data_IF_725883663522
#
_entry.id   IF_725883663522
#
_cell.length_a   1.000
_cell.length_b   1.000
_cell.length_c   1.000
_cell.angle_alpha   90.00
_cell.angle_beta   90.00
_cell.angle_gamma   90.00
#
_symmetry.space_group_name_H-M   'P 1'
#
loop_
_entity.id
_entity.type
_entity.pdbx_description
1 polymer ?
#
# COMPACT_ATOMS: atom_id res chain seq x y z
N UNK A 1 22.75 3.09 -19.74
CA UNK A 1 23.75 3.77 -20.36
C UNK A 1 22.48 5.36 -19.56
N UNK A 2 23.11 4.64 -17.81
CA UNK A 2 23.04 6.34 -17.26
C UNK A 2 24.41 7.15 -17.37
N UNK A 3 23.47 7.90 -17.94
CA UNK A 3 23.92 9.48 -18.70
C UNK A 3 25.53 9.95 -17.49
N UNK A 4 26.65 9.95 -18.05
CA UNK A 4 27.77 10.60 -17.24
C UNK A 4 27.03 11.40 -16.05
N UNK A 5 27.76 11.76 -15.15
CA UNK A 5 27.25 12.48 -13.76
C UNK A 5 28.15 13.98 -14.33
N UNK A 6 27.92 14.17 -14.94
CA UNK A 6 28.33 16.04 -15.47
C UNK A 6 27.63 17.02 -15.79
N UNK A 7 26.06 15.83 -16.46
CA UNK A 7 25.43 17.08 -17.00
C UNK A 7 23.67 16.43 -16.29
N UNK A 8 23.67 15.74 -15.51
CA UNK A 8 22.31 15.94 -14.68
C UNK A 8 22.01 16.59 -14.01
N UNK A 9 21.71 17.69 -14.36
CA UNK A 9 20.82 18.88 -13.54
C UNK A 9 19.63 18.54 -12.73
N UNK A 10 20.12 18.29 -11.51
CA UNK A 10 18.79 18.00 -10.76
C UNK A 10 17.59 18.37 -11.03
N UNK A 11 17.08 19.28 -11.63
CA UNK A 11 15.55 19.91 -11.97
C UNK A 11 15.45 18.66 -12.88
N UNK A 12 15.97 18.37 -14.05
CA UNK A 12 16.03 17.33 -14.66
C UNK A 12 16.02 15.89 -14.18
N UNK A 13 16.76 15.34 -13.15
CA UNK A 13 16.14 14.43 -12.91
C UNK A 13 15.01 14.43 -11.91
N UNK A 14 14.73 15.11 -11.27
CA UNK A 14 13.32 15.25 -10.40
C UNK A 14 12.28 15.33 -11.92
N UNK A 15 12.44 16.08 -12.81
CA UNK A 15 11.50 15.71 -14.26
C UNK A 15 11.34 14.84 -14.67
N UNK A 16 12.47 13.62 -14.75
CA UNK A 16 12.53 12.57 -14.94
C UNK A 16 11.60 11.25 -14.77
N UNK A 17 11.78 11.41 -12.78
CA UNK A 17 11.64 11.05 -11.94
C UNK A 17 9.71 11.36 -12.24
N UNK A 18 9.12 12.48 -12.16
CA UNK A 18 7.86 13.33 -12.07
C UNK A 18 7.18 12.48 -13.11
N UNK A 19 7.75 12.34 -14.31
CA UNK A 19 7.13 11.89 -15.62
C UNK A 19 6.96 10.23 -15.84
N UNK A 20 8.03 9.62 -14.59
CA UNK A 20 7.67 8.27 -14.82
C UNK A 20 6.74 7.73 -14.07
N UNK A 21 6.43 8.68 -12.70
CA UNK A 21 5.31 8.58 -11.60
C UNK A 21 4.01 8.97 -11.76
N UNK A 22 3.83 9.76 -12.83
CA UNK A 22 3.40 10.59 -13.66
C UNK A 22 2.43 9.25 -14.56
N UNK A 23 3.40 8.78 -15.29
CA UNK A 23 2.69 7.51 -15.92
C UNK A 23 2.24 6.50 -15.24
N UNK A 24 3.30 5.90 -14.22
CA UNK A 24 2.56 4.62 -13.44
C UNK A 24 1.40 5.21 -12.79
N UNK A 25 1.02 6.61 -12.19
CA UNK A 25 -0.22 7.27 -11.63
C UNK A 25 -1.50 7.01 -12.74
N UNK A 26 -1.40 7.27 -13.76
CA UNK A 26 -1.92 7.43 -15.02
C UNK A 26 -2.31 6.17 -15.66
N UNK A 27 -1.48 5.14 -15.52
CA UNK A 27 -1.77 3.99 -16.05
C UNK A 27 -2.13 2.64 -14.84
N UNK A 28 -1.56 2.72 -13.89
CA UNK A 28 -1.92 2.49 -12.68
C UNK A 28 -3.30 2.46 -11.59
N UNK A 29 -2.90 3.73 -11.00
CA UNK A 29 -3.02 3.86 -9.95
C UNK A 29 -4.92 4.54 -10.48
N UNK A 30 -4.82 5.34 -11.43
CA UNK A 30 -6.35 5.96 -11.70
C UNK A 30 -6.92 4.86 -11.95
N UNK A 31 -6.78 3.71 -12.97
CA UNK A 31 -7.58 2.53 -13.32
C UNK A 31 -7.79 1.69 -11.77
N UNK A 32 -6.63 1.65 -11.00
CA UNK A 32 -6.80 0.59 -10.10
C UNK A 32 -7.90 1.00 -9.04
N UNK A 33 -8.60 2.53 -9.60
CA UNK A 33 -9.46 3.45 -8.31
C UNK A 33 -10.48 2.91 -9.32
N UNK A 34 -10.96 3.25 -10.16
CA UNK A 34 -12.15 2.82 -10.46
C UNK A 34 -12.26 1.42 -10.92
N UNK A 35 -11.51 0.40 -11.09
CA UNK A 35 -11.99 -0.95 -10.46
C UNK A 35 -12.36 -1.39 -8.84
N UNK A 36 -11.58 -0.43 -8.00
CA UNK A 36 -12.28 -0.76 -6.78
C UNK A 36 -13.26 -0.05 -6.98
N UNK A 37 -14.12 0.84 -7.15
CA UNK A 37 -15.15 1.43 -7.03
C UNK A 37 -16.35 0.42 -7.31
N UNK A 38 -15.84 0.26 -9.03
CA UNK A 38 -16.83 -0.71 -9.35
C UNK A 38 -17.11 -2.09 -8.98
N UNK A 39 -16.10 -2.40 -8.17
CA UNK A 39 -15.83 -4.22 -7.28
C UNK A 39 -16.52 -3.75 -5.95
N UNK A 40 -16.14 -2.79 -5.11
CA UNK A 40 -16.48 -3.08 -3.63
C UNK A 40 -18.13 -3.49 -3.74
N UNK A 41 -18.94 -3.16 -4.43
CA UNK A 41 -20.09 -3.62 -3.76
C UNK A 41 -20.38 -5.03 -4.55
N UNK A 42 -19.63 -5.19 -5.60
CA UNK A 42 -20.25 -6.34 -5.81
C UNK A 42 -19.49 -7.82 -5.34
N UNK A 43 -17.97 -7.31 -5.42
CA UNK A 43 -17.33 -8.32 -4.51
C UNK A 43 -16.82 -8.18 -3.20
N UNK A 44 -17.02 -7.38 -2.70
CA UNK A 44 -16.97 -7.26 -0.97
C UNK A 44 -15.04 -6.43 -0.75
N UNK A 45 -15.28 -6.26 0.59
CA UNK A 45 -14.25 -4.94 1.01
C UNK A 45 -13.15 -5.65 1.35
N UNK A 46 -13.12 -6.67 1.70
CA UNK A 46 -12.15 -7.93 2.09
C UNK A 46 -11.62 -8.65 1.20
N UNK A 47 -12.43 -9.35 0.30
CA UNK A 47 -11.34 -9.71 -0.50
C UNK A 47 -10.87 -9.24 -1.64
N UNK A 48 -11.22 -7.70 -1.80
CA UNK A 48 -10.52 -6.48 -2.59
C UNK A 48 -9.26 -6.26 -1.97
N UNK A 49 -9.29 -6.38 -0.66
CA UNK A 49 -8.14 -5.93 0.23
C UNK A 49 -7.15 -7.21 0.24
N UNK A 50 -7.46 -8.59 -0.11
CA UNK A 50 -6.84 -9.86 0.25
C UNK A 50 -6.46 -10.33 -1.25
N UNK A 51 -6.61 -9.56 -2.38
CA UNK A 51 -6.69 -10.23 -3.99
C UNK A 51 -5.62 -9.39 -3.85
N UNK A 52 -5.46 -7.45 -3.53
CA UNK A 52 -4.90 -6.52 -3.60
C UNK A 52 -3.21 -6.99 -2.83
N UNK A 53 -3.25 -7.61 -1.44
CA UNK A 53 -2.33 -7.95 -0.91
C UNK A 53 -1.44 -9.44 -1.60
N UNK A 54 -2.08 -10.14 -2.13
CA UNK A 54 -1.73 -11.38 -2.89
C UNK A 54 -0.84 -10.74 -3.94
N UNK A 55 -1.44 -10.18 -4.58
CA UNK A 55 -0.89 -9.97 -6.01
C UNK A 55 0.49 -8.88 -6.01
N UNK A 56 0.07 -7.95 -4.94
CA UNK A 56 1.53 -6.97 -4.72
C UNK A 56 2.28 -7.89 -4.10
N UNK A 57 2.55 -9.05 -3.46
CA UNK A 57 3.06 -9.80 -2.99
C UNK A 57 3.78 -10.50 -3.85
N UNK A 58 3.19 -11.17 -4.90
CA UNK A 58 3.71 -11.85 -6.23
C UNK A 58 4.65 -11.38 -6.56
N UNK A 59 4.03 -9.96 -6.64
CA UNK A 59 4.90 -9.13 -7.85
C UNK A 59 6.03 -8.43 -7.37
N UNK A 60 6.24 -8.32 -6.23
CA UNK A 60 7.04 -7.89 -5.35
C UNK A 60 8.39 -9.26 -5.63
N UNK A 61 8.07 -10.26 -5.01
CA UNK A 61 8.44 -11.41 -4.99
C UNK A 61 9.46 -11.47 -6.48
N UNK A 62 8.75 -11.48 -7.69
CA UNK A 62 8.66 -12.16 -8.96
C UNK A 62 9.33 -10.69 -9.12
N UNK A 63 9.66 -9.43 -8.69
CA UNK A 63 10.63 -8.36 -9.01
C UNK A 63 11.85 -8.58 -8.25
N UNK A 64 11.86 -9.11 -6.95
CA UNK A 64 13.28 -8.92 -6.15
C UNK A 64 14.16 -10.40 -6.49
N UNK A 65 13.28 -11.23 -6.92
CA UNK A 65 13.93 -12.94 -7.18
C UNK A 65 14.96 -12.96 -8.10
N UNK A 66 14.71 -12.23 -9.50
CA UNK A 66 14.82 -12.02 -10.80
C UNK A 66 15.66 -11.01 -11.05
N UNK A 67 15.89 -9.79 -10.08
CA UNK A 67 15.99 -8.53 -9.79
C UNK A 67 17.78 -8.03 -10.60
N UNK A 68 18.57 -8.57 -10.55
CA UNK A 68 20.01 -8.83 -11.57
C UNK A 68 18.94 -9.22 -13.28
N UNK A 69 18.23 -10.31 -13.14
CA UNK A 69 17.52 -10.14 -14.49
C UNK A 69 16.91 -8.81 -15.12
N UNK A 70 16.29 -8.19 -14.47
CA UNK A 70 15.51 -6.96 -14.76
C UNK A 70 16.37 -5.55 -14.89
N UNK A 71 17.70 -6.05 -14.34
CA UNK A 71 18.41 -4.54 -13.95
C UNK A 71 19.49 -4.99 -15.65
N UNK A 72 19.26 -6.19 -16.56
CA UNK A 72 19.52 -6.01 -18.10
C UNK A 72 18.51 -4.68 -18.87
N UNK A 73 18.90 -4.01 -19.89
CA UNK A 73 18.48 -3.29 -20.88
C UNK A 73 17.80 -3.87 -21.31
N UNK A 74 17.37 -4.63 -21.75
CA UNK A 74 16.67 -5.71 -22.82
C UNK A 74 15.24 -5.67 -21.73
N UNK A 75 15.19 -5.97 -20.69
CA UNK A 75 14.28 -6.22 -19.70
C UNK A 75 13.30 -5.31 -18.65
N UNK A 76 14.40 -3.73 -19.19
CA UNK A 76 13.45 -3.00 -18.41
C UNK A 76 11.90 -2.83 -18.71
N UNK A 77 11.70 -3.14 -19.79
CA UNK A 77 9.94 -2.81 -20.18
C UNK A 77 9.60 -3.89 -19.11
N UNK A 78 9.31 -4.89 -19.08
CA UNK A 78 9.06 -5.91 -18.61
C UNK A 78 9.00 -5.50 -16.35
N UNK A 79 9.77 -4.90 -16.07
CA UNK A 79 10.14 -4.34 -14.65
C UNK A 79 8.71 -3.52 -14.50
N UNK A 80 8.53 -2.40 -15.58
CA UNK A 80 7.96 -1.26 -15.56
C UNK A 80 6.72 -1.61 -15.50
N UNK A 81 6.74 -2.71 -16.48
CA UNK A 81 4.65 -3.34 -16.16
C UNK A 81 4.95 -3.89 -14.59
N UNK A 82 5.84 -4.92 -14.25
CA UNK A 82 5.10 -5.78 -13.41
C UNK A 82 5.60 -4.63 -11.66
N UNK A 83 5.92 -3.94 -12.16
CA UNK A 83 6.22 -2.33 -11.17
C UNK A 83 4.84 -1.61 -11.17
N UNK A 84 4.28 -1.43 -12.22
CA UNK A 84 3.05 -0.40 -12.86
C UNK A 84 2.22 -1.67 -12.30
N UNK A 85 1.99 -2.94 -12.50
CA UNK A 85 1.11 -3.79 -12.06
C UNK A 85 0.76 -3.42 -10.75
N UNK A 86 1.94 -4.05 -9.85
CA UNK A 86 2.31 -3.89 -8.42
C UNK A 86 1.45 -2.13 -7.66
N UNK A 87 1.26 -1.27 -8.49
CA UNK A 87 0.35 -0.19 -7.90
C UNK A 87 -0.89 -0.08 -8.76
N UNK A 88 -1.22 -0.79 -9.60
CA UNK A 88 -2.51 -1.01 -9.76
C UNK A 88 -3.24 -1.83 -8.97
N UNK A 89 -2.50 -3.11 -8.14
CA UNK A 89 -3.23 -3.55 -7.31
C UNK A 89 -2.69 -3.20 -6.27
N UNK A 90 -1.66 -2.63 -5.67
CA UNK A 90 -1.95 -1.49 -4.27
C UNK A 90 -3.23 -0.19 -4.25
N UNK A 91 -3.49 0.17 -5.52
CA UNK A 91 -4.72 0.44 -5.25
C UNK A 91 -6.31 0.44 -5.45
N UNK A 92 -6.22 -0.93 -6.57
CA UNK A 92 -7.30 -1.92 -6.48
C UNK A 92 -7.65 -2.35 -5.00
N UNK A 93 -6.58 -2.86 -4.51
CA UNK A 93 -7.32 -3.12 -3.00
C UNK A 93 -6.93 -2.28 -2.28
N UNK A 94 -5.26 -2.50 -1.48
CA UNK A 94 -5.05 -2.04 0.10
C UNK A 94 -5.29 -0.53 0.28
N UNK A 95 -5.14 0.03 -0.62
CA UNK A 95 -5.18 1.40 -0.51
C UNK A 95 -6.29 2.32 -0.40
N UNK A 96 -7.46 1.49 -1.41
CA UNK A 96 -9.07 2.17 -1.44
C UNK A 96 -9.49 1.46 0.04
N UNK A 97 -9.13 -0.04 0.13
CA UNK A 97 -10.11 -0.37 0.97
C UNK A 97 -9.67 -0.38 2.72
N UNK A 98 -8.01 0.27 2.82
CA UNK A 98 -7.82 0.46 4.47
C UNK A 98 -8.37 2.10 4.40
N UNK A 99 -8.88 2.87 3.85
CA UNK A 99 -9.44 4.37 3.49
C UNK A 99 -11.23 3.59 4.36
N UNK A 100 -11.96 3.04 3.51
CA UNK A 100 -13.19 3.17 3.24
C UNK A 100 -13.27 1.81 4.80
N UNK A 101 -12.76 0.69 5.03
CA UNK A 101 -12.69 -0.28 6.24
C UNK A 101 -13.19 0.31 7.35
N UNK A 102 -12.19 0.94 7.85
CA UNK A 102 -12.15 2.11 9.35
C UNK A 102 -13.38 2.66 9.20
N UNK A 103 -13.92 3.80 8.13
CA UNK A 103 -14.66 4.59 8.39
C UNK A 103 -16.35 3.63 8.58
N UNK A 104 -16.51 2.61 7.64
CA UNK A 104 -17.20 1.69 7.60
C UNK A 104 -17.80 0.75 9.22
N UNK A 105 -16.50 0.76 9.75
CA UNK A 105 -16.39 -0.38 11.22
C UNK A 105 -16.49 0.74 12.11
N UNK A 106 -16.17 1.66 12.15
CA UNK A 106 -16.35 2.57 13.59
C UNK A 106 -17.59 3.11 13.83
N UNK A 107 -18.08 2.84 15.05
CA UNK A 107 -19.47 3.53 15.31
C UNK A 107 -19.26 5.13 15.37
N UNK A 108 -20.45 5.85 15.36
CA UNK A 108 -20.70 7.01 14.53
C UNK A 108 -20.22 7.89 15.61
N UNK A 109 -20.52 7.20 17.11
CA UNK A 109 -20.19 8.23 18.08
C UNK A 109 -18.36 7.84 18.97
N UNK A 110 -17.74 7.49 18.09
CA UNK A 110 -16.23 6.88 18.30
C UNK A 110 -15.81 7.04 17.12
N UNK A 111 -16.11 7.42 15.44
CA UNK A 111 -15.55 7.87 14.28
C UNK A 111 -14.46 8.38 14.63
N UNK A 112 -14.63 9.97 15.19
CA UNK A 112 -13.59 10.59 15.06
C UNK A 112 -12.38 10.41 15.72
N UNK A 113 -12.21 10.02 16.87
CA UNK A 113 -11.04 9.51 17.59
C UNK A 113 -10.20 8.11 16.94
N UNK A 114 -11.05 7.02 16.50
CA UNK A 114 -10.56 5.55 16.39
C UNK A 114 -10.21 6.15 14.79
N UNK A 115 -10.60 6.35 14.07
CA UNK A 115 -10.05 7.40 12.13
C UNK A 115 -9.38 8.35 12.88
N UNK A 116 -8.76 8.95 14.08
CA UNK A 116 -7.85 9.85 14.06
C UNK A 116 -7.25 9.20 14.12
N UNK A 117 -6.68 8.23 15.07
CA UNK A 117 -5.61 6.85 15.70
C UNK A 117 -5.04 6.35 14.53
N UNK A 118 -6.37 5.57 13.88
CA UNK A 118 -5.77 4.95 12.36
C UNK A 118 -5.27 5.93 11.22
N UNK A 119 -5.83 6.85 11.54
CA UNK A 119 -5.01 7.87 10.26
C UNK A 119 -3.55 8.15 10.65
N UNK A 120 -3.34 8.35 11.52
CA UNK A 120 -1.50 8.93 12.14
C UNK A 120 -1.06 7.45 12.32
N UNK A 121 -1.36 6.06 12.76
CA UNK A 121 -0.42 4.83 12.37
C UNK A 121 -0.33 4.92 11.15
N UNK A 122 -1.24 4.59 10.14
CA UNK A 122 -1.11 5.15 8.51
C UNK A 122 -0.21 5.99 7.87
N UNK A 123 -0.04 6.95 8.68
CA UNK A 123 0.63 8.33 8.34
C UNK A 123 2.41 7.96 9.15
N UNK A 124 2.54 7.60 10.07
CA UNK A 124 3.60 7.17 10.94
C UNK A 124 4.24 5.85 9.96
N UNK A 125 3.58 4.84 9.94
CA UNK A 125 4.12 3.85 9.49
C UNK A 125 4.79 4.04 7.58
N UNK A 126 3.67 4.75 6.87
CA UNK A 126 4.70 5.57 5.51
C UNK A 126 5.96 6.17 6.04
N UNK A 127 6.03 7.10 6.96
CA UNK A 127 7.49 7.91 7.51
C UNK A 127 8.01 6.47 7.94
N UNK A 128 8.06 5.66 8.51
CA UNK A 128 8.74 4.58 8.38
C UNK A 128 9.37 3.59 7.37
N UNK A 129 8.31 3.59 6.58
CA UNK A 129 9.03 2.74 5.29
C UNK A 129 9.45 3.65 4.09
N UNK A 130 9.31 4.70 4.21
CA UNK A 130 9.77 5.93 3.24
C UNK A 130 11.32 5.82 3.43
N UNK A 131 11.71 6.47 5.04
CA UNK A 131 13.28 6.65 5.22
C UNK A 131 13.33 5.18 5.46
N UNK A 132 12.87 3.90 6.20
CA UNK A 132 13.60 2.63 6.02
C UNK A 132 14.07 2.00 4.69
N UNK A 133 13.20 2.01 3.83
CA UNK A 133 13.49 1.57 2.83
C UNK A 133 14.81 2.65 1.97
N UNK A 134 14.88 3.67 1.66
CA UNK A 134 16.05 4.94 1.91
C UNK A 134 16.63 3.94 2.34
N UNK A 135 17.00 3.85 3.46
CA UNK A 135 18.83 3.42 4.15
C UNK A 135 18.62 1.82 3.99
N UNK A 136 17.52 1.09 3.77
CA UNK A 136 17.60 -0.05 3.80
C UNK A 136 18.21 -0.48 1.85
N UNK A 137 17.89 0.25 1.27
CA UNK A 137 17.74 0.00 -0.24
C UNK A 137 19.53 0.13 -0.57
N UNK A 138 19.87 0.88 0.07
CA UNK A 138 21.60 1.55 -0.27
C UNK A 138 22.39 0.26 -0.31
N UNK A 139 23.47 0.08 -1.45
CA UNK A 139 24.40 -0.93 -1.58
C UNK A 139 25.41 -1.14 -0.35
N UNK A 140 26.16 -2.28 -0.20
CA UNK A 140 27.11 -2.35 0.27
C UNK A 140 28.70 -1.90 0.24
N UNK A 141 28.12 -2.32 -1.08
CA UNK A 141 29.67 -1.59 -1.57
C UNK A 141 29.35 -0.09 -2.29
N UNK A 142 30.51 0.66 -1.22
CA UNK A 142 30.99 1.98 -0.84
C UNK A 142 30.98 2.85 -2.41
N UNK A 143 31.45 1.80 -3.81
CA UNK A 143 31.16 2.92 -4.96
C UNK A 143 30.21 2.75 -5.64
N UNK A 144 29.05 1.97 -5.14
CA UNK A 144 27.81 2.32 -5.56
C UNK A 144 26.65 3.16 -4.71
N UNK A 145 27.16 3.37 -3.84
CA UNK A 145 26.32 3.93 -2.75
C UNK A 145 25.88 5.42 -3.10
N UNK A 146 24.96 6.45 -2.56
CA UNK A 146 24.61 7.85 -2.74
C UNK A 146 25.78 7.92 -1.33
N UNK A 147 26.36 9.50 -1.79
CA UNK A 147 27.00 10.25 -1.21
C UNK A 147 26.30 10.69 0.67
N UNK A 148 26.41 10.21 2.01
CA UNK A 148 25.83 10.45 3.02
C UNK A 148 25.33 9.44 3.57
N UNK A 149 24.86 8.00 2.55
CA UNK A 149 24.33 7.23 3.91
C UNK A 149 24.95 5.91 3.86
N UNK A 150 24.72 5.06 5.67
CA UNK A 150 25.09 4.06 5.57
C UNK A 150 25.05 3.21 4.72
N UNK A 151 25.86 1.67 4.61
CA UNK A 151 25.66 0.71 4.34
C UNK A 151 24.38 0.02 4.84
N UNK A 152 23.47 -0.04 3.42
CA UNK A 152 22.79 -1.18 3.43
C UNK A 152 22.13 -2.22 3.54
N UNK A 153 21.09 -3.20 3.26
CA UNK A 153 20.86 -4.45 2.54
C UNK A 153 20.97 -4.53 1.05
N UNK A 154 20.96 -3.01 0.83
CA UNK A 154 20.73 -3.48 -0.57
C UNK A 154 19.20 -3.25 -1.35
N UNK A 155 19.14 -3.11 -2.64
CA UNK A 155 17.69 -2.91 -3.36
C UNK A 155 16.54 -4.46 -3.44
N UNK A 156 17.51 -5.45 -3.95
CA UNK A 156 16.80 -7.00 -4.12
C UNK A 156 16.40 -7.05 -2.91
N UNK A 157 17.28 -6.92 -1.79
CA UNK A 157 16.54 -7.36 0.06
C UNK A 157 15.91 -6.48 0.64
N UNK A 158 15.66 -5.29 0.54
CA UNK A 158 14.91 -4.03 0.92
C UNK A 158 13.27 -4.34 0.10
N UNK A 159 13.17 -5.16 -1.15
CA UNK A 159 11.74 -5.47 -2.11
C UNK A 159 11.53 -6.87 -1.64
N UNK A 160 12.39 -7.73 -0.88
CA UNK A 160 11.83 -8.71 -0.11
C UNK A 160 11.25 -8.60 0.90
N UNK A 161 12.02 -7.37 1.67
CA UNK A 161 11.47 -7.03 3.18
C UNK A 161 9.83 -6.72 3.13
N UNK A 162 9.68 -5.95 1.80
CA UNK A 162 8.41 -4.93 1.42
C UNK A 162 7.51 -6.39 0.85
N UNK A 163 7.53 -6.98 0.28
CA UNK A 163 7.02 -8.22 0.05
C UNK A 163 6.43 -9.55 0.99
N UNK A 164 7.31 -9.21 2.17
CA UNK A 164 7.47 -10.14 3.22
C UNK A 164 6.30 -8.88 3.99
N UNK A 165 5.95 -7.66 4.51
CA UNK A 165 5.05 -7.17 5.10
C UNK A 165 4.28 -7.02 3.88
N UNK A 166 4.04 -6.81 2.57
CA UNK A 166 2.73 -7.26 2.18
C UNK A 166 2.03 -8.34 2.44
N UNK A 167 2.80 -9.57 2.79
CA UNK A 167 1.90 -10.60 2.81
C UNK A 167 1.78 -10.70 4.57
N UNK A 168 2.76 -10.14 5.63
CA UNK A 168 1.93 -9.60 6.90
C UNK A 168 0.68 -8.80 6.56
N UNK A 169 0.84 -8.05 5.81
CA UNK A 169 -0.55 -7.02 5.58
C UNK A 169 -1.68 -8.09 5.24
N UNK A 170 -1.72 -8.80 3.82
CA UNK A 170 -2.72 -9.75 4.45
C UNK A 170 -2.78 -10.68 4.94
N UNK A 171 -2.12 -11.64 6.05
CA UNK A 171 -2.23 -12.41 6.95
C UNK A 171 -3.35 -11.11 8.14
N UNK A 172 -2.84 -9.96 8.65
CA UNK A 172 -3.29 -9.08 9.09
C UNK A 172 -5.38 -8.89 8.93
N UNK A 173 -5.26 -9.10 7.22
CA UNK A 173 -6.24 -8.74 6.83
C UNK A 173 -7.37 -9.90 6.93
N UNK A 174 -6.98 -11.13 7.08
CA UNK A 174 -7.96 -11.98 7.62
C UNK A 174 -8.80 -11.79 9.00
N UNK A 175 -8.09 -10.85 9.84
CA UNK A 175 -8.87 -10.13 10.83
C UNK A 175 -9.58 -9.12 11.03
N UNK A 176 -9.87 -8.76 9.94
CA UNK A 176 -10.75 -8.07 9.40
C UNK A 176 -11.59 -8.52 8.72
N UNK A 177 -13.05 -8.20 9.68
CA UNK A 177 -14.36 -8.51 9.10
C UNK A 177 -14.85 -8.09 7.99
N UNK A 178 -15.64 -8.68 7.36
CA UNK A 178 -16.12 -8.52 6.30
C UNK A 178 -17.34 -7.58 6.14
N UNK A 179 -17.24 -6.36 5.68
CA UNK A 179 -18.21 -5.45 5.94
C UNK A 179 -19.33 -5.39 4.91
N UNK A 180 -19.41 -6.71 3.63
CA UNK A 180 -20.30 -6.52 2.58
C UNK A 180 -21.63 -6.46 3.89
N UNK A 181 -22.75 -6.05 3.05
CA UNK A 181 -24.40 -6.50 3.09
C UNK A 181 -24.94 -6.35 4.42
N UNK A 182 -24.18 -5.69 5.47
CA UNK A 182 -24.27 -5.59 6.83
C UNK A 182 -24.94 -3.94 7.05
N UNK A 183 -26.02 -3.48 7.63
CA UNK A 183 -26.57 -1.95 7.67
C UNK A 183 -24.97 -1.27 8.57
N UNK A 184 -24.81 0.07 8.14
CA UNK A 184 -23.73 0.73 9.07
C UNK A 184 -23.80 0.71 10.40
N UNK A 185 -25.38 0.59 11.03
CA UNK A 185 -25.73 0.59 12.66
C UNK A 185 -25.46 -1.18 13.25
N UNK A 186 -25.57 -2.19 12.25
CA UNK A 186 -25.20 -3.48 12.78
C UNK A 186 -23.52 -3.81 12.55
N UNK A 187 -22.82 -3.01 11.53
CA UNK A 187 -21.55 -3.34 11.89
C UNK A 187 -20.78 -2.42 13.13
N UNK A 188 -21.49 -1.17 13.34
CA UNK A 188 -21.15 -0.48 14.06
C UNK A 188 -21.23 -0.74 15.97
N UNK A 189 -22.53 -1.75 16.12
CA UNK A 189 -22.73 -2.54 16.96
C UNK A 189 -23.74 -1.21 17.81
N UNK A 190 -24.27 -0.48 17.27
CA UNK A 190 -25.17 0.58 17.63
C UNK A 190 -26.75 0.09 17.97
N UNK A 191 -26.69 -0.87 16.93
CA UNK A 191 -28.33 -1.61 17.28
C UNK A 191 -28.12 -2.20 19.32
N UNK A 192 -26.82 -3.55 19.36
CA UNK A 192 -27.04 -3.41 20.66
C UNK A 192 -26.77 -2.60 21.77
N UNK A 193 -26.70 -1.55 21.27
CA UNK A 193 -25.85 -0.48 22.60
C UNK A 193 -27.18 -0.22 22.89
N UNK A 194 -27.92 0.78 21.87
CA UNK A 194 -29.46 0.93 21.95
C UNK A 194 -30.39 0.16 22.72
N UNK A 195 -30.15 -0.80 22.55
CA UNK A 195 -31.13 -1.67 22.95
C UNK A 195 -30.84 -2.02 24.69
N UNK A 196 -29.75 -2.13 25.03
CA UNK A 196 -29.17 -2.09 25.80
C UNK A 196 -29.27 -0.70 26.85
N UNK A 197 -29.10 0.37 26.44
CA UNK A 197 -29.65 1.64 27.05
C UNK A 197 -31.20 1.78 26.89
N UNK A 198 -31.77 1.11 26.23
CA UNK A 198 -33.37 1.36 26.22
C UNK A 198 -34.14 0.22 27.76
N UNK A 199 -33.32 -0.76 27.51
CA UNK A 199 -33.47 -2.13 28.51
C UNK A 199 -33.21 -1.38 29.85
N UNK A 200 -31.51 -0.55 30.01
CA UNK A 200 -31.53 -0.17 31.08
C UNK A 200 -32.48 1.27 31.66
N UNK A 201 -32.93 1.71 30.77
CA UNK A 201 -34.07 2.99 30.90
C UNK A 201 -35.71 2.50 31.12
N UNK A 202 -35.72 1.33 31.12
CA UNK A 202 -36.99 0.20 30.89
C UNK A 202 -37.18 -0.47 32.55
N UNK A 203 -35.72 -0.54 33.37
CA UNK A 203 -35.62 -1.03 34.59
C UNK A 203 -35.11 -0.23 35.56
N UNK A 204 -35.25 0.96 35.17
CA UNK A 204 -35.20 2.14 36.41
C UNK A 204 -36.36 2.71 36.72
#
# INVERSE_FOLDING_TARGET
>A
MDPPAADMNAIREVYMVARAQTLIALCGTVPGYWFTVAFIDVIGRWWIQMMGFFFMTVFMFAIAFPYKYWQQKENRIGFIIMYGLTFFFANFGPNATTFVVPAEVFPARLRSTCHGISAATGKAGAIIGAFGFVYASQEKDPAKRDHGYPAGIGKSKSLIVLGVINFLGMVCTLMVPESKGKSLEELAGEVELDEVDDERRSSA
#
